data_IF_366797144322
#
_entry.id   IF_366797144322
#
_cell.length_a   1.000
_cell.length_b   1.000
_cell.length_c   1.000
_cell.angle_alpha   90.00
_cell.angle_beta   90.00
_cell.angle_gamma   90.00
#
_symmetry.space_group_name_H-M   'P 1'
#
loop_
_entity.id
_entity.type
_entity.pdbx_description
1 polymer ?
#
# COMPACT_ATOMS: atom_id res chain seq x y z
N UNK A 1 17.40 9.72 1.26
CA UNK A 1 17.49 9.07 0.06
C UNK A 1 17.65 7.50 0.46
N UNK A 2 18.22 7.01 1.31
CA UNK A 2 18.62 6.00 2.42
C UNK A 2 16.89 4.81 2.36
N UNK A 3 16.57 5.66 3.47
CA UNK A 3 14.92 5.12 3.88
C UNK A 3 14.13 5.32 2.53
N UNK A 4 14.18 5.59 1.74
CA UNK A 4 13.69 5.60 0.42
C UNK A 4 13.71 4.52 -0.33
N UNK A 5 14.91 4.10 -0.44
CA UNK A 5 15.87 3.01 -0.75
C UNK A 5 15.65 1.34 -0.24
N UNK A 6 15.33 1.88 1.63
CA UNK A 6 15.34 0.61 2.43
C UNK A 6 13.73 0.24 2.46
N UNK A 7 12.83 1.43 2.15
CA UNK A 7 11.45 1.34 2.30
C UNK A 7 10.97 0.45 0.21
N UNK A 8 11.69 0.95 -0.72
CA UNK A 8 11.45 -0.17 -1.86
C UNK A 8 12.38 -1.39 -1.87
N UNK A 9 13.26 -1.75 -1.14
CA UNK A 9 14.34 -3.01 -1.13
C UNK A 9 12.83 -4.02 -0.26
N UNK A 10 11.79 -3.59 0.23
CA UNK A 10 10.82 -4.22 0.66
C UNK A 10 10.09 -4.59 0.02
N UNK A 11 10.24 -4.54 -1.36
CA UNK A 11 9.31 -5.06 -2.90
C UNK A 11 10.31 -5.35 -3.67
N UNK A 12 11.56 -5.99 -3.15
CA UNK A 12 12.60 -6.74 -4.13
C UNK A 12 12.66 -6.01 -5.24
N UNK A 13 12.84 -4.60 -5.06
CA UNK A 13 13.33 -3.71 -6.45
C UNK A 13 15.18 -3.41 -6.81
N UNK A 14 15.57 -4.51 -7.58
CA UNK A 14 16.68 -3.91 -7.80
C UNK A 14 16.73 -3.18 -9.08
N UNK A 15 16.58 -1.49 -8.85
CA UNK A 15 16.49 -1.04 -10.00
C UNK A 15 17.73 0.22 -9.84
N UNK A 16 17.98 1.02 -10.79
CA UNK A 16 18.33 2.19 -10.83
C UNK A 16 17.97 3.28 -10.00
N UNK A 17 18.95 4.16 -9.08
CA UNK A 17 18.14 5.43 -8.13
C UNK A 17 17.25 6.23 -8.65
N UNK A 18 17.22 6.45 -10.20
CA UNK A 18 16.35 7.20 -10.62
C UNK A 18 14.62 6.89 -11.05
N UNK A 19 14.93 5.17 -10.91
CA UNK A 19 13.51 4.50 -11.06
C UNK A 19 13.32 4.87 -9.93
N UNK A 20 13.90 4.75 -9.07
CA UNK A 20 13.43 4.45 -7.41
C UNK A 20 12.80 5.82 -7.20
N UNK A 21 13.18 6.83 -7.50
CA UNK A 21 12.88 7.77 -7.09
C UNK A 21 11.80 8.47 -8.02
N UNK A 22 11.21 8.01 -9.49
CA UNK A 22 10.16 8.01 -9.82
C UNK A 22 8.71 7.46 -8.80
N UNK A 23 9.35 6.08 -8.57
CA UNK A 23 8.39 5.28 -7.97
C UNK A 23 8.00 6.10 -6.71
N UNK A 24 8.72 6.80 -6.07
CA UNK A 24 8.59 7.37 -4.52
C UNK A 24 7.55 7.84 -5.10
N UNK A 25 8.11 9.22 -6.00
CA UNK A 25 7.38 10.60 -6.40
C UNK A 25 5.84 10.29 -6.90
N UNK A 26 5.01 8.98 -7.34
CA UNK A 26 4.51 8.66 -7.73
C UNK A 26 3.70 8.24 -7.24
N UNK A 27 4.05 7.55 -5.67
CA UNK A 27 3.23 7.20 -4.75
C UNK A 27 2.99 8.33 -3.87
N UNK A 28 3.83 9.45 -3.62
CA UNK A 28 3.59 10.61 -3.19
C UNK A 28 2.45 11.37 -3.30
N UNK A 29 2.55 11.34 -4.66
CA UNK A 29 1.23 12.10 -5.41
C UNK A 29 0.47 11.72 -5.12
N UNK A 30 -0.02 10.34 -5.03
CA UNK A 30 -0.88 9.86 -5.42
C UNK A 30 -1.66 9.56 -3.88
N UNK A 31 -0.82 9.80 -2.96
CA UNK A 31 -1.53 10.48 -1.61
C UNK A 31 -1.69 11.54 -1.04
N UNK A 32 -1.04 12.43 -2.18
CA UNK A 32 -1.37 13.82 -1.34
C UNK A 32 -2.53 14.18 -1.87
N UNK A 33 -3.12 13.78 -3.56
CA UNK A 33 -4.07 14.11 -4.33
C UNK A 33 -5.45 12.98 -3.79
N UNK A 34 -5.12 12.62 -3.28
CA UNK A 34 -6.04 11.57 -2.10
C UNK A 34 -6.14 10.83 -0.75
N UNK A 35 -5.78 12.48 -0.30
CA UNK A 35 -6.27 12.37 1.17
C UNK A 35 -7.63 12.15 1.55
N UNK A 36 -8.00 11.20 2.71
CA UNK A 36 -8.92 11.40 3.43
C UNK A 36 -9.64 11.68 4.75
N UNK A 37 -10.31 12.07 5.11
CA UNK A 37 -11.18 12.90 6.38
C UNK A 37 -10.79 11.37 8.09
N UNK A 38 -10.72 10.30 7.86
CA UNK A 38 -10.60 9.41 8.80
C UNK A 38 -9.81 9.88 9.89
N UNK A 39 -10.22 9.74 11.16
CA UNK A 39 -9.43 10.22 12.18
C UNK A 39 -7.98 9.26 12.34
N UNK A 40 -6.88 10.37 12.25
CA UNK A 40 -5.85 9.53 12.03
C UNK A 40 -5.02 9.59 13.60
N UNK A 41 -4.61 8.07 13.39
CA UNK A 41 -3.66 7.59 15.13
C UNK A 41 -1.86 8.06 14.67
N UNK A 42 -1.71 9.07 15.01
CA UNK A 42 -0.24 9.40 14.61
C UNK A 42 1.17 8.88 15.01
N UNK A 43 0.41 8.29 16.43
CA UNK A 43 1.33 8.27 17.17
C UNK A 43 1.59 6.53 17.47
N UNK A 44 0.39 5.70 16.79
CA UNK A 44 0.43 4.67 16.90
C UNK A 44 1.35 3.68 15.37
N UNK A 45 2.27 2.72 15.60
CA UNK A 45 2.14 1.67 14.78
C UNK A 45 1.10 0.70 13.55
N UNK A 46 0.11 1.01 14.16
CA UNK A 46 -1.01 0.37 13.23
C UNK A 46 -1.17 0.92 12.43
N UNK A 47 -1.48 0.07 11.15
CA UNK A 47 -2.19 0.49 9.62
C UNK A 47 -3.24 -0.64 9.26
N UNK A 48 -4.26 0.24 8.79
CA UNK A 48 -5.55 -0.44 8.46
C UNK A 48 -5.72 -0.23 6.75
N UNK A 49 -6.42 -0.92 6.36
CA UNK A 49 -7.16 -1.39 5.25
C UNK A 49 -8.42 -1.69 4.76
N UNK A 50 -9.01 -0.28 4.36
CA UNK A 50 -10.39 -1.17 3.78
C UNK A 50 -10.84 -1.26 2.60
N UNK A 51 -11.46 -2.30 2.11
CA UNK A 51 -11.75 -2.90 1.10
C UNK A 51 -13.12 -3.01 1.13
N UNK A 52 -13.77 -1.57 -0.11
CA UNK A 52 -15.53 -1.74 0.06
C UNK A 52 -15.90 -1.49 1.64
N UNK A 53 -16.62 -3.01 1.66
CA UNK A 53 -16.88 -3.25 3.20
C UNK A 53 -15.96 -4.14 3.98
N UNK A 54 -14.90 -4.83 3.54
CA UNK A 54 -13.97 -5.25 4.53
C UNK A 54 -12.69 -4.63 4.96
N UNK A 55 -12.58 -4.66 5.72
CA UNK A 55 -11.71 -4.37 7.10
C UNK A 55 -10.77 -5.20 7.59
N UNK A 56 -9.20 -4.41 7.56
CA UNK A 56 -8.17 -5.19 7.52
C UNK A 56 -7.17 -4.93 8.63
N UNK A 57 -6.64 -5.62 9.13
CA UNK A 57 -5.18 -4.65 9.90
C UNK A 57 -4.12 -5.49 9.76
N UNK A 58 -2.72 -4.85 10.00
CA UNK A 58 -1.33 -5.15 9.27
C UNK A 58 -0.82 -5.97 10.72
N UNK A 59 -0.83 -6.94 10.60
CA UNK A 59 -0.21 -7.31 11.82
C UNK A 59 0.91 -8.83 11.29
N UNK A 60 2.25 -8.99 11.54
CA UNK A 60 3.15 -9.94 11.23
C UNK A 60 3.19 -10.07 9.67
N UNK A 61 3.29 -8.89 9.23
CA UNK A 61 3.41 -8.80 7.66
C UNK A 61 2.36 -9.58 6.68
N UNK A 62 1.70 -9.39 7.16
CA UNK A 62 0.23 -9.84 6.25
C UNK A 62 -1.26 -8.75 6.92
N UNK A 63 -1.80 -9.12 6.23
CA UNK A 63 -3.23 -8.57 6.62
C UNK A 63 -4.52 -9.54 6.99
N UNK A 64 -4.95 -8.87 8.18
CA UNK A 64 -5.90 -9.83 8.75
C UNK A 64 -7.16 -9.09 9.08
N UNK A 65 -8.24 -9.76 8.60
CA UNK A 65 -9.50 -9.40 8.56
C UNK A 65 -10.18 -8.89 10.14
N UNK A 66 -10.54 -7.90 9.90
CA UNK A 66 -11.20 -7.26 11.32
C UNK A 66 -12.92 -7.16 10.96
N UNK A 67 -13.78 -7.10 12.12
CA UNK A 67 -14.98 -6.85 11.95
C UNK A 67 -14.99 -4.96 11.61
N UNK A 68 -14.65 -4.05 12.35
CA UNK A 68 -14.66 -2.76 12.81
C UNK A 68 -13.15 -1.95 12.76
N UNK A 69 -12.96 -0.82 11.99
CA UNK A 69 -12.58 -0.04 12.38
C UNK A 69 -12.38 0.34 13.74
N UNK A 70 -10.99 0.76 14.13
CA UNK A 70 -10.97 1.90 15.76
C UNK A 70 -11.29 3.28 15.38
N UNK A 71 -11.90 4.19 15.78
CA UNK A 71 -12.08 5.08 16.16
C UNK A 71 -11.68 6.21 15.64
N UNK A 72 -10.05 6.43 15.79
CA UNK A 72 -8.93 6.41 15.12
C UNK A 72 -7.84 5.08 14.65
N UNK A 73 -7.54 5.61 13.34
CA UNK A 73 -7.10 4.25 12.60
C UNK A 73 -5.66 5.25 11.19
N UNK A 74 -4.81 4.83 10.99
CA UNK A 74 -3.96 4.84 10.15
C UNK A 74 -4.31 4.40 9.00
N UNK A 75 -5.35 4.89 8.04
CA UNK A 75 -6.05 3.87 7.07
C UNK A 75 -5.94 4.57 5.49
N UNK A 76 -5.58 2.96 5.00
CA UNK A 76 -5.62 3.16 3.61
C UNK A 76 -7.10 2.56 2.97
N UNK A 77 -7.74 3.27 2.24
CA UNK A 77 -9.14 2.86 1.50
C UNK A 77 -8.50 2.63 0.01
N UNK A 78 -9.24 1.43 -0.43
CA UNK A 78 -9.46 1.41 -2.07
C UNK A 78 -10.29 0.32 -2.46
N UNK A 79 -11.03 0.62 -3.75
CA UNK A 79 -11.91 -0.42 -3.97
C UNK A 79 -11.40 -1.94 -4.34
N UNK A 80 -12.91 -2.66 -4.17
CA UNK A 80 -12.30 -3.80 -4.71
C UNK A 80 -11.60 -4.07 -6.34
N UNK A 81 -12.56 -3.49 -6.90
CA UNK A 81 -12.32 -3.46 -8.22
C UNK A 81 -10.71 -2.81 -8.31
N UNK A 82 -9.87 -1.62 -7.85
CA UNK A 82 -9.11 -1.66 -8.42
C UNK A 82 -7.59 -2.74 -7.33
N UNK A 83 -7.85 -3.54 -6.43
CA UNK A 83 -7.38 -4.48 -6.32
C UNK A 83 -7.40 -5.65 -7.05
N UNK A 84 -8.60 -5.84 -7.88
CA UNK A 84 -8.60 -7.61 -8.72
C UNK A 84 -8.01 -6.76 -9.84
N UNK A 85 -8.27 -5.49 -10.43
CA UNK A 85 -7.03 -5.06 -11.46
C UNK A 85 -5.66 -5.51 -11.15
N UNK A 86 -5.05 -4.70 -9.62
CA UNK A 86 -3.97 -5.13 -9.52
C UNK A 86 -3.27 -6.51 -9.48
N UNK A 87 -4.57 -7.37 -9.10
CA UNK A 87 -4.18 -8.69 -8.82
C UNK A 87 -4.19 -9.47 -10.55
N UNK A 88 -4.88 -9.22 -11.20
CA UNK A 88 -5.20 -9.13 -12.50
C UNK A 88 -3.46 -8.94 -13.01
N UNK A 89 -2.97 -7.87 -12.60
CA UNK A 89 -1.57 -6.99 -13.39
C UNK A 89 -0.27 -8.42 -12.30
N UNK A 90 -1.03 -8.72 -11.59
CA UNK A 90 0.69 -9.57 -11.15
C UNK A 90 0.03 -11.16 -11.34
N UNK A 91 -0.85 -11.22 -11.89
CA UNK A 91 -1.03 -12.50 -12.79
C UNK A 91 -1.86 -13.38 -11.67
N UNK A 92 -2.90 -13.01 -10.69
CA UNK A 92 -3.00 -13.84 -9.88
C UNK A 92 -5.04 -13.60 -9.98
N UNK A 93 -5.57 -14.71 -9.06
CA UNK A 93 -7.07 -14.07 -9.00
C UNK A 93 -7.86 -13.34 -8.59
N UNK A 94 -8.82 -12.96 -8.83
CA UNK A 94 -9.29 -11.81 -8.55
C UNK A 94 -10.00 -12.32 -7.14
N UNK A 95 -10.04 -13.49 -6.85
CA UNK A 95 -10.98 -14.41 -5.90
C UNK A 95 -9.99 -15.21 -4.71
N UNK A 96 -8.21 -14.80 -5.02
CA UNK A 96 -7.31 -14.69 -4.12
C UNK A 96 -7.84 -14.02 -3.08
N UNK A 97 -6.89 -14.60 -1.45
CA UNK A 97 -6.45 -13.38 -0.66
C UNK A 97 -5.77 -12.52 -0.97
N UNK A 98 -6.48 -11.30 0.11
CA UNK A 98 -5.58 -10.40 -0.54
C UNK A 98 -3.84 -10.30 -0.10
N UNK A 99 -3.40 -11.13 1.05
CA UNK A 99 -1.89 -11.31 1.10
C UNK A 99 -1.43 -11.83 0.27
N UNK A 100 -2.22 -12.91 -1.29
CA UNK A 100 -1.57 -13.21 -2.29
C UNK A 100 -1.33 -12.41 -3.41
N UNK A 101 -1.91 -10.72 -2.95
CA UNK A 101 -1.33 -9.55 -3.88
C UNK A 101 -0.28 -9.13 -3.44
N UNK A 102 -0.18 -9.29 -1.65
CA UNK A 102 1.13 -8.57 -1.30
C UNK A 102 2.22 -9.21 -0.90
N UNK A 103 2.08 -10.64 -0.97
CA UNK A 103 3.29 -11.55 -1.47
C UNK A 103 3.81 -11.49 -2.64
N UNK A 104 2.64 -11.57 -4.07
CA UNK A 104 3.12 -11.31 -5.13
C UNK A 104 4.32 -9.67 -5.39
N UNK A 105 3.68 -8.80 -5.08
CA UNK A 105 4.68 -7.95 -4.68
C UNK A 105 5.93 -7.78 -4.53
N UNK A 106 5.72 -8.43 -3.26
CA UNK A 106 7.40 -8.32 -3.03
C UNK A 106 8.53 -9.20 -3.62
N UNK A 107 7.98 -9.57 -4.78
CA UNK A 107 8.49 -10.81 -5.76
C UNK A 107 8.21 -9.99 -6.94
N UNK A 108 7.96 -8.74 -7.14
CA UNK A 108 7.85 -8.11 -8.45
C UNK A 108 9.30 -7.46 -8.57
N UNK A 109 10.07 -7.10 -9.77
CA UNK A 109 11.39 -6.48 -9.63
C UNK A 109 10.83 -5.81 -10.93
N UNK A 110 10.20 -5.63 -11.68
CA UNK A 110 9.85 -5.01 -12.98
C UNK A 110 8.71 -3.75 -12.50
N UNK A 111 9.71 -2.49 -12.53
CA UNK A 111 9.15 -1.37 -12.43
C UNK A 111 7.76 -1.07 -12.91
N UNK A 112 7.40 -1.29 -14.63
CA UNK A 112 6.64 -0.85 -14.89
C UNK A 112 5.76 -1.43 -14.15
N UNK A 113 5.58 -2.75 -13.78
CA UNK A 113 4.34 -3.22 -12.82
C UNK A 113 3.93 -2.52 -11.80
N UNK A 114 4.72 -1.92 -11.33
CA UNK A 114 4.49 -0.62 -9.67
C UNK A 114 3.57 0.06 -10.48
N UNK A 115 4.14 1.01 -11.58
CA UNK A 115 3.32 2.00 -12.46
C UNK A 115 1.90 1.34 -12.48
N UNK A 116 1.90 0.10 -13.06
CA UNK A 116 0.30 -0.02 -13.82
C UNK A 116 -0.78 -0.16 -12.53
N UNK A 117 0.05 -0.64 -10.90
CA UNK A 117 -0.93 -0.76 -9.98
C UNK A 117 -0.93 0.21 -9.61
N UNK A 118 -0.39 1.50 -9.44
CA UNK A 118 -0.52 2.91 -9.12
C UNK A 118 -1.58 3.61 -9.82
N UNK A 119 -1.80 3.10 -11.22
CA UNK A 119 -2.36 3.65 -11.92
C UNK A 119 -3.46 3.14 -11.87
N UNK A 120 -4.15 1.74 -11.73
CA UNK A 120 -5.31 0.98 -11.36
C UNK A 120 -5.77 1.39 -9.80
N UNK A 121 -5.00 1.50 -9.38
CA UNK A 121 -5.13 2.24 -7.50
C UNK A 121 -5.70 3.60 -7.43
N UNK A 122 -5.10 4.61 -8.87
CA UNK A 122 -5.14 6.16 -8.62
C UNK A 122 -6.62 7.01 -8.58
N UNK A 123 -8.00 5.93 -9.12
CA UNK A 123 -9.12 6.62 -9.40
C UNK A 123 -10.07 6.22 -7.77
N UNK A 124 -9.82 5.46 -6.95
CA UNK A 124 -10.34 4.64 -5.70
C UNK A 124 -9.54 4.51 -4.63
N UNK A 125 -8.22 5.12 -4.71
CA UNK A 125 -7.24 5.03 -3.38
C UNK A 125 -7.96 6.23 -2.73
N UNK A 126 -7.63 6.27 -1.66
CA UNK A 126 -7.56 7.42 -0.35
C UNK A 126 -6.62 6.98 0.98
N UNK A 127 -5.84 7.65 1.35
CA UNK A 127 -5.58 7.56 3.31
C UNK A 127 -4.96 8.72 3.57
N UNK A 128 -5.19 8.33 4.96
CA UNK A 128 -5.21 9.68 6.07
C UNK A 128 -3.51 9.57 6.33
N UNK A 129 -2.79 9.04 5.92
CA UNK A 129 -1.05 9.09 6.03
C UNK A 129 -0.76 9.61 5.34
N UNK A 130 0.44 10.27 5.88
CA UNK A 130 1.34 10.55 4.35
C UNK A 130 2.68 9.95 4.10
N UNK A 131 3.07 9.72 2.90
CA UNK A 131 4.37 8.86 2.69
C UNK A 131 5.29 8.91 3.76
N UNK A 132 5.52 9.63 4.50
CA UNK A 132 6.42 9.40 5.38
C UNK A 132 6.49 8.54 6.87
N UNK A 133 5.00 8.69 7.27
CA UNK A 133 4.32 7.85 7.97
C UNK A 133 3.86 6.45 7.71
N UNK A 134 3.49 6.33 5.74
CA UNK A 134 3.38 5.19 5.28
C UNK A 134 4.97 4.34 5.34
N UNK A 135 5.77 4.82 5.01
CA UNK A 135 7.44 4.65 4.83
C UNK A 135 7.57 3.91 6.83
N UNK A 136 6.92 4.98 7.94
CA UNK A 136 7.48 4.20 9.16
C UNK A 136 7.17 2.94 9.49
N UNK A 137 5.48 2.96 9.35
CA UNK A 137 4.91 1.87 9.21
C UNK A 137 5.49 0.86 8.75
N UNK A 138 6.09 1.03 7.56
CA UNK A 138 6.49 -0.59 6.62
C UNK A 138 7.88 -0.84 7.15
N UNK A 139 8.61 0.23 7.88
CA UNK A 139 9.88 0.20 8.12
C UNK A 139 9.98 -0.29 9.30
N UNK A 140 9.03 0.24 10.33
CA UNK A 140 8.88 -0.15 11.78
C UNK A 140 9.36 -1.75 11.70
N UNK A 141 10.58 -2.00 12.39
CA UNK A 141 10.88 -3.62 12.96
C UNK A 141 9.70 -4.05 13.54
N UNK A 142 8.65 -5.01 13.40
CA UNK A 142 8.10 -5.92 14.26
C UNK A 142 8.35 -7.42 13.93
#
# INVERSE_FOLDING_TARGET
MNQVKQFLSKFNLVMNPLKLLKLYRQMDSLIKDQQNDYPSDPVSNALFLKIDARNYYFKHKKWQEIAELPLEANLIVVSKKSVDEAMKIVGKSKDDDINVLFSALKRVDEFTIYQSIFDALSGDFSTNVTIKQLMKLVLAKK
#
